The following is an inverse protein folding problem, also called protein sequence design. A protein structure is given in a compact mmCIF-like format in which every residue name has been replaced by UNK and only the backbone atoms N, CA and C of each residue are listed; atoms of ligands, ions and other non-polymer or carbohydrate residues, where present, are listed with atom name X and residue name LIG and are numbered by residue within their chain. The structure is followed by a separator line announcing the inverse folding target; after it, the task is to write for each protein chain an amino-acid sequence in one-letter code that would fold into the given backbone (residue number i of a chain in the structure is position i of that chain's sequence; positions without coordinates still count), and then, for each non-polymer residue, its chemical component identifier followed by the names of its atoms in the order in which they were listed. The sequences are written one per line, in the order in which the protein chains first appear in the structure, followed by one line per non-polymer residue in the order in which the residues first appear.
data_IF_031963366858
#
_entry.id   IF_031963366858
#
_cell.length_a   1.000
_cell.length_b   1.000
_cell.length_c   1.000
_cell.angle_alpha   90.00
_cell.angle_beta   90.00
_cell.angle_gamma   90.00
#
_symmetry.space_group_name_H-M   'P 1'
#
loop_
_entity.id
_entity.type
_entity.pdbx_description
1 polymer ?
#
# COMPACT_ATOMS: atom_id res chain seq x y z
N UNK A 1 -0.55 -3.83 -20.09
CA UNK A 1 -0.18 -3.28 -18.98
C UNK A 1 -0.58 -4.01 -17.70
N UNK A 2 -0.30 -3.39 -16.64
CA UNK A 2 -0.48 -3.63 -14.84
C UNK A 2 -1.45 -2.50 -14.31
N UNK A 3 -2.34 -2.82 -13.12
CA UNK A 3 -2.75 -2.08 -12.37
C UNK A 3 -2.07 -2.01 -11.05
N UNK A 4 -1.86 -0.66 -11.27
CA UNK A 4 -0.72 0.40 -10.66
C UNK A 4 -1.32 0.83 -9.40
N UNK A 5 -2.61 1.23 -9.69
CA UNK A 5 -3.52 1.86 -8.33
C UNK A 5 -4.77 1.51 -7.94
N UNK A 6 -4.79 1.51 -6.97
CA UNK A 6 -6.62 1.38 -6.28
C UNK A 6 -6.82 2.17 -5.39
N UNK A 7 -7.59 3.08 -5.63
CA UNK A 7 -8.32 3.91 -4.02
C UNK A 7 -9.62 3.28 -3.99
N UNK A 8 -10.25 3.36 -2.92
CA UNK A 8 -11.88 3.65 -2.01
C UNK A 8 -12.03 4.47 -1.86
N UNK A 9 -13.22 5.66 -2.25
CA UNK A 9 -13.38 7.02 -1.92
C UNK A 9 -15.25 6.91 -1.69
N UNK A 10 -15.70 7.60 -0.84
CA UNK A 10 -16.86 7.93 -1.03
C UNK A 10 -17.55 9.90 -0.69
N UNK A 11 -17.95 9.79 -1.67
CA UNK A 11 -18.45 11.20 -2.03
C UNK A 11 -19.19 12.43 -0.51
N UNK A 12 -19.49 11.24 0.07
CA UNK A 12 -20.08 11.34 1.55
C UNK A 12 -19.45 11.80 2.62
N UNK A 13 -18.18 11.45 2.56
CA UNK A 13 -16.77 11.47 3.81
C UNK A 13 -15.86 12.71 3.76
N UNK A 14 -15.60 13.15 2.67
CA UNK A 14 -14.87 14.43 2.70
C UNK A 14 -13.37 13.53 2.72
N UNK A 15 -13.19 12.11 1.81
CA UNK A 15 -12.21 11.56 1.37
C UNK A 15 -11.45 10.91 3.30
N UNK A 16 -12.28 10.70 3.60
CA UNK A 16 -11.92 9.75 4.84
C UNK A 16 -11.36 8.05 4.51
N UNK A 17 -12.52 7.43 3.61
CA UNK A 17 -12.70 6.47 3.49
C UNK A 17 -11.12 6.36 2.48
N UNK A 18 -11.16 7.28 1.49
CA UNK A 18 -9.77 7.15 0.97
C UNK A 18 -8.23 7.14 2.06
N UNK A 19 -8.54 7.58 2.86
CA UNK A 19 -7.46 7.84 4.05
C UNK A 19 -7.24 6.53 4.70
N UNK A 20 -8.34 6.11 5.17
CA UNK A 20 -7.96 4.64 5.74
C UNK A 20 -7.92 3.41 5.01
N UNK A 21 -8.56 3.76 3.73
CA UNK A 21 -8.48 2.09 2.85
C UNK A 21 -7.22 2.17 1.87
N UNK A 22 -6.15 3.25 2.14
CA UNK A 22 -5.20 3.18 1.70
C UNK A 22 -3.97 2.44 2.53
N UNK A 23 -4.27 1.62 3.54
CA UNK A 23 -3.43 0.66 4.31
C UNK A 23 -4.09 -1.19 3.61
N UNK A 24 -5.06 -0.87 3.12
CA UNK A 24 -5.85 -2.38 2.75
C UNK A 24 -5.46 -2.10 1.00
N UNK A 25 -5.16 -1.33 0.19
CA UNK A 25 -5.11 -0.61 -1.22
C UNK A 25 -3.92 -1.43 -1.57
N UNK A 26 -2.96 -0.38 -0.70
CA UNK A 26 -1.16 -0.72 -1.00
C UNK A 26 -0.99 -2.21 -0.58
N UNK A 27 -1.65 -2.74 0.63
CA UNK A 27 -1.22 -4.28 1.04
C UNK A 27 -1.55 -5.34 -0.13
N UNK A 28 -3.03 -4.93 -0.67
CA UNK A 28 -3.34 -5.88 -1.91
C UNK A 28 -2.35 -5.81 -3.12
N UNK A 29 -2.05 -4.07 -3.73
CA UNK A 29 -1.53 -4.20 -4.69
C UNK A 29 0.40 -4.93 -4.50
N UNK A 30 0.58 -5.10 -3.10
CA UNK A 30 1.82 -5.30 -2.88
C UNK A 30 1.92 -6.97 -2.94
N UNK A 31 0.68 -7.66 -1.87
CA UNK A 31 0.22 -9.09 -2.69
C UNK A 31 0.62 -9.11 -4.10
N UNK A 32 -0.22 -8.75 -4.53
CA UNK A 32 -0.62 -8.74 -6.04
C UNK A 32 0.88 -8.84 -7.01
N UNK A 33 1.41 -7.40 -6.54
CA UNK A 33 2.12 -7.46 -7.57
C UNK A 33 1.86 -6.82 -8.81
N UNK A 34 2.79 -7.14 -9.83
CA UNK A 34 2.48 -6.95 -11.27
C UNK A 34 1.82 -8.06 -11.64
N UNK A 35 1.02 -8.60 -11.09
CA UNK A 35 0.21 -10.38 -11.41
C UNK A 35 -0.90 -10.13 -12.75
N UNK A 36 -1.77 -8.77 -12.50
CA UNK A 36 -3.07 -8.76 -13.24
C UNK A 36 -2.36 -8.45 -14.21
N UNK A 37 -2.42 -8.57 -15.65
CA UNK A 37 -2.21 -7.97 -16.88
C UNK A 37 -3.55 -7.73 -16.66
N UNK A 38 -3.57 -6.18 -17.88
CA UNK A 38 -4.70 -5.61 -18.00
C UNK A 38 -4.60 -5.01 -19.56
N UNK A 39 -5.55 -4.85 -20.19
CA UNK A 39 -5.06 -4.49 -21.89
C UNK A 39 -5.22 -3.19 -21.74
N UNK A 40 -6.06 -2.18 -20.78
CA UNK A 40 -6.58 -0.91 -20.92
C UNK A 40 -6.76 -0.24 -19.72
N UNK A 41 -5.99 -1.04 -18.31
CA UNK A 41 -6.64 -0.25 -16.98
C UNK A 41 -5.37 -0.04 -16.30
N UNK A 42 -5.03 1.13 -15.75
CA UNK A 42 -3.33 1.12 -14.75
C UNK A 42 -4.29 1.81 -13.50
N UNK A 43 -5.05 2.00 -13.32
CA UNK A 43 -5.99 2.49 -12.07
C UNK A 43 -7.35 2.02 -12.08
N UNK A 44 -8.05 1.86 -10.62
CA UNK A 44 -9.00 1.92 -10.25
C UNK A 44 -9.72 2.61 -8.99
N UNK A 45 -10.53 3.12 -9.77
CA UNK A 45 -11.27 4.20 -8.43
C UNK A 45 -12.54 3.62 -7.98
N UNK A 46 -12.87 2.91 -6.77
CA UNK A 46 -13.93 2.44 -6.23
C UNK A 46 -14.82 3.28 -5.73
N UNK A 47 -16.10 3.69 -6.21
CA UNK A 47 -16.96 4.97 -5.59
C UNK A 47 -17.86 4.09 -4.22
N UNK A 48 -17.48 3.99 -3.18
CA UNK A 48 -18.06 3.58 -1.95
C UNK A 48 -19.44 4.53 -1.86
N UNK A 49 -20.56 3.83 -1.99
CA UNK A 49 -21.91 4.81 -1.77
C UNK A 49 -23.12 3.25 -1.40
N UNK A 50 -24.10 3.99 -1.13
CA UNK A 50 -25.84 3.33 -1.05
C UNK A 50 -25.98 3.37 -2.46
N UNK A 51 -25.15 2.58 -3.00
CA UNK A 51 -25.64 1.58 -4.73
C UNK A 51 -26.08 0.73 -4.37
N UNK A 52 -27.27 -0.18 -5.39
CA UNK A 52 -28.02 -1.27 -5.45
C UNK A 52 -27.00 -2.34 -5.14
N UNK A 53 -25.81 -1.85 -6.64
CA UNK A 53 -25.61 -3.05 -7.17
C UNK A 53 -24.20 -2.62 -7.78
N UNK A 54 -23.51 -3.33 -8.30
CA UNK A 54 -22.22 -2.86 -8.55
C UNK A 54 -22.26 -2.08 -9.97
N UNK A 55 -21.63 -1.47 -10.35
CA UNK A 55 -21.81 -1.07 -12.26
C UNK A 55 -20.26 -0.38 -12.32
N UNK A 56 -19.87 -0.42 -13.37
CA UNK A 56 -18.72 0.12 -13.96
C UNK A 56 -19.16 1.68 -15.09
N UNK A 57 -19.17 2.80 -14.38
CA UNK A 57 -19.43 3.99 -14.87
C UNK A 57 -18.85 4.44 -16.40
N UNK A 58 -17.26 4.95 -15.61
CA UNK A 58 -16.39 4.96 -17.11
C UNK A 58 -15.16 3.99 -17.27
N UNK A 59 -14.60 4.16 -18.35
CA UNK A 59 -13.49 3.58 -18.85
C UNK A 59 -12.57 4.89 -19.32
N UNK A 60 -11.90 5.49 -18.74
CA UNK A 60 -11.23 6.66 -19.16
C UNK A 60 -10.50 6.61 -20.92
N UNK A 61 -11.33 7.04 -21.74
CA UNK A 61 -10.59 7.60 -22.95
C UNK A 61 -9.55 8.61 -22.92
N UNK A 62 -8.34 8.18 -23.86
CA UNK A 62 -7.08 9.27 -24.14
C UNK A 62 -6.68 10.26 -23.72
N UNK A 63 -7.81 11.24 -22.73
CA UNK A 63 -6.95 12.53 -22.14
C UNK A 63 -7.12 12.57 -20.89
N UNK A 64 -5.80 12.98 -20.54
CA UNK A 64 -5.61 13.48 -18.90
C UNK A 64 -6.39 14.51 -18.47
N UNK A 65 -7.20 13.54 -17.39
CA UNK A 65 -7.93 14.50 -16.81
C UNK A 65 -7.14 14.96 -15.51
N UNK A 66 -7.05 16.42 -15.30
CA UNK A 66 -5.73 16.76 -14.23
C UNK A 66 -5.67 15.96 -12.86
N UNK A 67 -7.29 15.81 -12.43
CA UNK A 67 -7.71 14.66 -11.63
C UNK A 67 -7.46 12.97 -11.43
N UNK A 68 -7.29 12.59 -12.97
CA UNK A 68 -7.58 10.86 -13.03
C UNK A 68 -6.75 10.52 -14.48
N UNK A 69 -5.86 9.59 -14.01
CA UNK A 69 -4.57 9.12 -14.52
C UNK A 69 -5.17 8.78 -15.69
N UNK A 70 -4.79 8.40 -17.05
CA UNK A 70 -5.24 7.56 -17.81
C UNK A 70 -5.42 6.26 -17.58
N UNK A 71 -5.98 5.40 -18.50
CA UNK A 71 -6.42 4.30 -18.20
C UNK A 71 -7.32 3.86 -16.92
N UNK A 72 -8.12 4.62 -16.35
CA UNK A 72 -8.54 4.45 -15.27
C UNK A 72 -10.32 4.21 -15.22
N UNK A 73 -10.46 2.53 -13.99
CA UNK A 73 -11.81 2.71 -14.04
C UNK A 73 -12.63 3.04 -13.11
N UNK A 74 -13.78 3.49 -13.02
CA UNK A 74 -14.87 4.11 -12.19
C UNK A 74 -15.48 2.58 -11.90
N UNK A 75 -15.77 2.50 -10.74
CA UNK A 75 -16.76 1.33 -10.04
C UNK A 75 -17.51 2.07 -9.31
N UNK A 76 -18.68 1.80 -9.51
CA UNK A 76 -19.66 2.10 -7.96
C UNK A 76 -19.78 0.31 -7.48
N UNK A 77 -19.60 1.11 -6.26
CA UNK A 77 -19.78 0.06 -4.68
C UNK A 77 -20.17 -0.06 -3.66
N UNK A 78 -21.23 -0.95 -3.47
CA UNK A 78 -22.34 -0.76 -3.06
C UNK A 78 -21.56 -0.67 -1.05
N UNK A 79 -22.15 0.20 -0.25
CA UNK A 79 -21.07 0.17 0.81
C UNK A 79 -21.76 1.00 1.98
N UNK A 80 -22.14 0.63 3.03
CA UNK A 80 -22.41 1.00 4.10
C UNK A 80 -21.52 1.99 4.72
N UNK A 81 -21.62 3.17 4.87
CA UNK A 81 -20.20 4.40 5.49
C UNK A 81 -20.88 4.57 7.08
N UNK A 82 -22.32 4.54 7.34
CA UNK A 82 -22.90 4.71 9.10
C UNK A 82 -22.13 3.25 9.48
N UNK A 83 -22.77 2.08 9.22
CA UNK A 83 -21.48 1.04 9.77
C UNK A 83 -20.27 0.37 9.43
N UNK A 84 -19.24 1.30 8.91
CA UNK A 84 -18.43 1.23 8.41
C UNK A 84 -17.68 1.90 9.61
N UNK A 85 -17.91 3.63 10.41
CA UNK A 85 -17.63 4.37 10.57
C UNK A 85 -17.51 3.87 12.21
N UNK A 86 -18.62 3.08 12.92
CA UNK A 86 -18.79 2.42 14.05
C UNK A 86 -18.08 1.11 14.16
N UNK A 87 -17.80 0.54 13.30
CA UNK A 87 -17.13 -0.63 13.27
C UNK A 87 -15.75 -1.24 13.97
N UNK A 88 -15.60 -1.95 14.81
CA UNK A 88 -14.45 -2.21 15.30
C UNK A 88 -13.30 -2.97 14.34
N UNK A 89 -13.77 -3.99 13.03
CA UNK A 89 -13.21 -4.93 12.09
C UNK A 89 -12.52 -3.84 10.86
N UNK A 90 -12.33 -2.32 11.01
CA UNK A 90 -12.63 -1.63 9.68
C UNK A 90 -11.69 -1.95 8.49
N UNK A 91 -10.32 -2.51 8.94
CA UNK A 91 -9.92 -3.15 7.88
C UNK A 91 -10.15 -4.82 7.45
N UNK A 92 -10.94 -5.32 8.00
CA UNK A 92 -11.80 -6.72 7.08
C UNK A 92 -12.80 -5.85 6.30
N UNK A 93 -13.90 -4.92 6.79
CA UNK A 93 -14.64 -4.56 5.96
C UNK A 93 -14.38 -3.83 4.57
N UNK A 94 -13.19 -3.22 4.84
CA UNK A 94 -12.53 -2.50 3.38
C UNK A 94 -11.63 -3.79 2.88
N UNK A 95 -10.89 -4.97 3.25
CA UNK A 95 -10.57 -5.47 2.77
C UNK A 95 -11.72 -6.74 1.60
N UNK A 96 -12.60 -7.04 2.04
CA UNK A 96 -14.20 -7.68 1.93
C UNK A 96 -14.80 -6.80 0.84
N UNK A 97 -14.74 -5.59 0.28
CA UNK A 97 -15.31 -4.58 -0.12
C UNK A 97 -14.15 -4.51 -1.09
N UNK A 98 -12.75 -4.33 -1.18
CA UNK A 98 -12.06 -4.18 -2.14
C UNK A 98 -11.90 -5.59 -2.89
N UNK A 99 -12.02 -6.86 -2.52
CA UNK A 99 -11.99 -8.25 -3.05
C UNK A 99 -13.60 -8.61 -3.83
N UNK A 100 -14.52 -8.23 -2.99
CA UNK A 100 -15.62 -8.24 -4.28
C UNK A 100 -15.42 -7.64 -5.10
N UNK A 101 -15.62 -6.38 -4.99
CA UNK A 101 -15.03 -5.40 -6.29
C UNK A 101 -14.37 -5.62 -7.37
N UNK A 102 -13.15 -6.25 -6.61
CA UNK A 102 -12.11 -6.74 -7.78
C UNK A 102 -12.17 -8.27 -8.98
N UNK A 103 -13.27 -9.06 -7.94
CA UNK A 103 -13.52 -9.85 -8.30
C UNK A 103 -14.68 -9.29 -9.20
N UNK A 104 -15.82 -8.34 -9.03
CA UNK A 104 -16.85 -8.23 -10.27
C UNK A 104 -15.89 -7.54 -11.38
N UNK A 105 -14.67 -6.86 -11.07
CA UNK A 105 -14.23 -6.45 -12.23
C UNK A 105 -13.34 -8.07 -13.07
N UNK A 106 -12.94 -8.86 -12.27
CA UNK A 106 -12.25 -10.10 -13.28
C UNK A 106 -13.42 -10.82 -13.92
N UNK A 107 -14.62 -10.57 -13.30
CA UNK A 107 -15.56 -11.14 -14.42
C UNK A 107 -15.79 -10.67 -15.58
N UNK A 108 -16.29 -9.23 -15.39
CA UNK A 108 -16.75 -8.15 -16.32
C UNK A 108 -15.59 -7.66 -17.49
N UNK A 109 -14.46 -7.99 -17.37
CA UNK A 109 -13.28 -8.06 -17.85
C UNK A 109 -12.24 -9.11 -18.06
N UNK A 110 -12.81 -10.30 -17.65
CA UNK A 110 -11.88 -11.71 -18.12
C UNK A 110 -11.02 -11.25 -17.37
N UNK A 111 -10.74 -10.85 -16.41
CA UNK A 111 -9.48 -10.95 -16.23
C UNK A 111 -9.09 -12.41 -15.19
N UNK A 112 -8.01 -12.50 -14.52
CA UNK A 112 -7.77 -13.96 -13.86
C UNK A 112 -7.84 -13.60 -12.36
N UNK A 113 -9.43 -14.04 -12.21
CA UNK A 113 -9.64 -14.25 -10.51
C UNK A 113 -9.01 -15.03 -9.44
N UNK A 114 -7.95 -15.56 -10.10
CA UNK A 114 -7.18 -16.53 -9.07
C UNK A 114 -5.69 -15.96 -8.65
N UNK A 115 -5.57 -15.20 -9.16
CA UNK A 115 -4.75 -13.64 -9.01
C UNK A 115 -5.03 -13.10 -7.59
N UNK A 116 -6.05 -12.75 -8.17
CA UNK A 116 -7.19 -11.88 -6.64
C UNK A 116 -6.71 -12.48 -5.43
N UNK A 117 -8.15 -13.88 -5.92
CA UNK A 117 -7.96 -14.84 -4.33
C UNK A 117 -7.09 -14.80 -3.58
N UNK A 118 -5.67 -15.25 -4.70
CA UNK A 118 -4.13 -15.57 -3.65
C UNK A 118 -3.94 -14.40 -2.88
N UNK A 119 -3.99 -12.85 -3.65
CA UNK A 119 -3.48 -11.56 -3.16
C UNK A 119 -4.27 -11.73 -2.01
N UNK A 120 -5.64 -11.98 -1.98
CA UNK A 120 -6.70 -11.96 -0.05
C UNK A 120 -6.35 -13.05 0.29
N UNK A 121 -6.02 -14.06 0.10
CA UNK A 121 -5.54 -14.87 1.67
C UNK A 121 -3.85 -14.85 1.56
N UNK A 122 -3.18 -14.38 1.19
CA UNK A 122 -2.19 -13.98 1.78
C UNK A 122 -2.22 -12.80 2.94
N UNK A 123 -2.91 -11.87 2.20
CA UNK A 123 -3.22 -10.60 3.23
C UNK A 123 -4.34 -11.04 4.49
N UNK A 124 -5.28 -12.34 4.70
CA UNK A 124 -5.89 -13.10 5.41
C UNK A 124 -5.00 -13.95 6.32
N UNK A 125 -3.98 -14.51 5.51
CA UNK A 125 -2.49 -14.65 6.41
C UNK A 125 -2.28 -13.96 7.66
N UNK A 126 -1.81 -12.61 6.85
CA UNK A 126 -1.31 -11.80 7.39
C UNK A 126 -1.90 -10.70 8.79
N UNK A 127 -3.46 -11.43 9.02
CA UNK A 127 -4.42 -10.58 9.63
C UNK A 127 -4.52 -9.17 9.18
N UNK A 128 -4.17 -8.81 8.10
CA UNK A 128 -4.12 -7.42 7.18
C UNK A 128 -3.42 -6.78 8.16
N UNK A 129 -2.23 -6.80 8.45
CA UNK A 129 -1.08 -5.86 9.09
C UNK A 129 -0.14 -6.11 7.90
N UNK A 130 -0.69 -4.50 7.04
CA UNK A 130 0.22 -4.02 5.98
C UNK A 130 1.45 -3.59 6.34
N UNK A 131 2.19 -4.79 6.33
CA UNK A 131 3.91 -4.47 6.19
C UNK A 131 4.76 -4.73 4.99
N UNK A 132 5.03 -3.68 4.15
CA UNK A 132 5.81 -2.93 3.24
C UNK A 132 7.31 -3.07 3.38
N UNK A 133 8.17 -3.69 2.85
CA UNK A 133 9.72 -3.86 3.12
C UNK A 133 10.12 -3.11 1.90
N UNK A 134 10.44 -1.82 2.27
CA UNK A 134 11.03 -1.28 1.15
C UNK A 134 11.88 -1.99 0.00
N UNK A 135 12.42 -1.48 -1.20
CA UNK A 135 13.01 -1.98 -2.17
C UNK A 135 14.29 -1.85 -1.46
N UNK A 136 14.73 -0.92 -0.87
CA UNK A 136 15.94 -0.51 -0.50
C UNK A 136 16.75 -1.48 0.25
N UNK A 137 17.24 -2.87 -0.01
CA UNK A 137 17.33 -3.62 1.04
C UNK A 137 19.13 -3.94 0.85
N UNK A 138 20.08 -3.60 1.87
CA UNK A 138 21.49 -3.49 1.50
C UNK A 138 22.14 -4.44 2.68
N UNK A 139 23.14 -4.86 2.21
CA UNK A 139 23.84 -6.03 3.25
C UNK A 139 24.87 -5.16 4.26
N UNK A 140 25.33 -5.45 5.04
CA UNK A 140 26.23 -4.75 5.39
C UNK A 140 27.54 -5.05 4.93
N UNK A 141 28.85 -4.33 5.15
CA UNK A 141 30.39 -4.54 4.35
C UNK A 141 30.67 -6.54 4.46
N UNK A 142 30.72 -6.23 5.90
CA UNK A 142 31.34 -8.04 6.06
C UNK A 142 30.05 -8.56 5.53
N UNK A 143 29.01 -8.39 4.91
CA UNK A 143 27.97 -9.57 5.04
C UNK A 143 27.17 -10.20 5.49
N UNK A 144 27.38 -9.91 6.73
CA UNK A 144 26.75 -10.41 7.79
C UNK A 144 25.10 -10.18 8.53
N UNK A 145 24.68 -9.32 8.02
CA UNK A 145 23.85 -8.27 8.34
C UNK A 145 23.03 -7.67 6.94
N UNK A 146 21.79 -7.52 7.15
CA UNK A 146 21.21 -6.88 6.36
C UNK A 146 20.00 -5.79 6.93
N UNK A 147 20.06 -4.48 6.28
CA UNK A 147 19.38 -3.66 6.66
C UNK A 147 18.26 -3.13 5.07
N UNK A 148 17.25 -2.60 6.35
CA UNK A 148 16.05 -2.15 5.13
C UNK A 148 14.69 -1.46 5.72
N UNK A 149 14.54 -0.55 4.88
CA UNK A 149 13.54 0.38 5.41
C UNK A 149 11.77 -0.28 5.47
N UNK A 150 11.07 -0.46 6.88
CA UNK A 150 9.93 -0.91 7.10
C UNK A 150 9.04 -0.03 7.01
N UNK A 151 8.01 -0.38 5.98
CA UNK A 151 6.79 0.82 6.38
C UNK A 151 5.57 -0.16 7.17
N UNK A 152 5.14 0.48 8.03
CA UNK A 152 3.72 -0.32 8.72
C UNK A 152 2.81 1.11 8.22
N UNK A 153 1.37 0.16 7.41
CA UNK A 153 0.29 0.83 7.06
C UNK A 153 -0.79 0.54 7.83
N UNK A 154 -1.56 1.86 8.96
CA UNK A 154 -2.27 1.83 9.86
C UNK A 154 -3.92 2.90 9.44
N UNK A 155 -4.88 2.37 9.56
CA UNK A 155 -6.31 3.38 9.30
C UNK A 155 -6.13 4.64 9.49
N UNK A 156 -5.22 5.20 10.14
CA UNK A 156 -5.37 6.63 10.74
C UNK A 156 -3.49 7.18 10.88
N UNK A 157 -2.73 5.92 10.27
CA UNK A 157 -1.37 6.21 11.07
C UNK A 157 -0.54 5.64 10.11
N UNK A 158 0.66 5.77 9.33
CA UNK A 158 1.76 5.54 8.63
C UNK A 158 3.17 5.41 9.64
N UNK A 159 4.09 4.53 9.51
CA UNK A 159 5.55 4.53 10.63
C UNK A 159 6.13 3.93 9.80
N UNK A 160 7.32 4.46 9.76
CA UNK A 160 8.42 4.25 8.82
C UNK A 160 9.55 3.91 10.01
N UNK A 161 10.16 2.44 9.88
CA UNK A 161 11.48 1.98 10.56
C UNK A 161 12.31 1.81 9.87
N UNK A 162 14.00 2.07 10.08
CA UNK A 162 14.93 1.28 9.50
C UNK A 162 15.13 -0.14 10.85
N UNK A 163 15.26 -1.66 9.58
CA UNK A 163 15.23 -3.16 10.67
C UNK A 163 16.52 -2.97 10.04
N UNK A 164 17.41 -3.95 11.32
CA UNK A 164 18.58 -4.80 10.61
C UNK A 164 18.15 -5.83 11.15
N UNK A 165 18.20 -6.98 10.15
CA UNK A 165 18.03 -8.46 10.43
C UNK A 165 19.69 -9.21 10.01
N UNK A 166 20.03 -10.05 10.52
CA UNK A 166 21.05 -11.27 10.71
C UNK A 166 20.56 -12.06 9.38
N UNK A 167 21.64 -12.83 8.63
CA UNK A 167 21.14 -13.84 7.80
C UNK A 167 20.12 -14.84 8.46
N UNK A 168 20.31 -14.81 9.69
CA UNK A 168 18.77 -16.20 10.00
C UNK A 168 17.39 -15.34 9.92
N UNK A 169 17.59 -14.18 9.86
CA UNK A 169 16.32 -13.05 9.57
C UNK A 169 15.89 -12.73 11.00
N UNK A 170 16.56 -13.12 12.31
CA UNK A 170 16.43 -12.74 13.39
C UNK A 170 16.76 -10.71 13.37
N UNK A 171 15.64 -10.21 13.72
CA UNK A 171 15.47 -8.29 13.88
C UNK A 171 16.68 -8.30 15.32
N UNK A 172 17.64 -7.59 14.43
CA UNK A 172 18.76 -7.24 15.68
C UNK A 172 18.22 -5.99 16.13
N UNK A 173 17.63 -5.13 15.59
CA UNK A 173 17.67 -3.73 15.67
C UNK A 173 16.69 -2.89 14.72
N UNK A 174 15.36 -2.11 15.69
CA UNK A 174 14.20 -1.75 14.61
C UNK A 174 13.87 -0.47 15.38
N UNK A 175 14.38 0.87 14.42
CA UNK A 175 14.37 1.91 14.96
C UNK A 175 13.27 2.50 14.18
N UNK A 176 12.35 3.44 15.05
CA UNK A 176 11.65 4.39 14.39
C UNK A 176 11.84 5.61 13.51
N UNK A 177 11.71 5.73 12.50
CA UNK A 177 12.35 6.96 11.68
C UNK A 177 11.32 8.13 11.58
N UNK A 178 10.63 7.43 10.80
CA UNK A 178 9.00 8.82 11.12
C UNK A 178 7.68 8.60 11.01
N UNK A 179 7.10 9.14 11.29
CA UNK A 179 5.84 9.04 11.47
C UNK A 179 4.27 10.33 10.88
N UNK A 180 3.22 9.72 10.37
CA UNK A 180 2.87 11.13 9.62
C UNK A 180 1.12 10.16 9.78
N UNK A 181 0.25 10.90 9.92
CA UNK A 181 -1.37 10.76 9.51
C UNK A 181 -1.88 11.00 8.23
N UNK A 182 -1.16 11.82 7.60
CA UNK A 182 -1.31 12.21 5.81
C UNK A 182 -1.56 11.47 5.04
N UNK A 183 -0.31 11.53 4.64
CA UNK A 183 0.43 10.94 3.26
C UNK A 183 1.47 10.05 3.03
N UNK A 184 1.04 9.08 2.24
CA UNK A 184 2.22 8.03 2.03
C UNK A 184 3.66 8.78 1.74
N UNK A 185 3.85 10.25 0.71
CA UNK A 185 4.69 10.85 0.15
C UNK A 185 5.63 11.05 1.68
N UNK A 186 5.08 11.81 2.27
CA UNK A 186 6.26 12.20 3.28
C UNK A 186 6.37 10.91 4.08
N UNK A 187 6.01 10.07 4.45
CA UNK A 187 7.31 9.03 4.26
C UNK A 187 8.33 8.33 3.40
N UNK A 188 7.77 8.88 2.08
CA UNK A 188 8.99 8.48 0.92
C UNK A 188 10.13 9.68 1.22
N UNK A 189 9.53 10.79 1.73
CA UNK A 189 10.60 11.61 1.66
C UNK A 189 11.81 11.20 2.67
N UNK A 190 11.45 10.33 3.85
CA UNK A 190 12.71 9.74 4.55
C UNK A 190 13.45 8.17 3.87
N UNK A 191 12.93 8.53 2.97
CA UNK A 191 13.79 6.80 2.32
C UNK A 191 14.21 7.24 1.05
N UNK A 192 15.25 8.19 0.79
CA UNK A 192 16.10 8.52 -0.33
C UNK A 192 17.31 7.77 -0.32
N UNK A 193 18.18 6.83 0.48
CA UNK A 193 19.54 6.47 0.26
C UNK A 193 19.37 5.58 1.40
N UNK A 194 19.83 4.09 1.57
CA UNK A 194 19.63 3.34 2.65
C UNK A 194 21.49 2.93 2.36
N UNK A 195 22.45 3.16 3.83
CA UNK A 195 23.58 2.96 3.67
C UNK A 195 24.61 2.61 4.60
N UNK A 196 25.03 1.49 4.31
CA UNK A 196 26.41 1.00 5.57
C UNK A 196 27.13 2.43 6.01
N UNK A 197 27.53 3.04 6.82
CA UNK A 197 28.92 4.00 7.12
C UNK A 197 29.71 2.90 7.80
N UNK A 198 29.56 1.89 8.29
CA UNK A 198 30.43 1.19 8.77
C UNK A 198 30.12 -0.55 8.97
N UNK A 199 30.76 -1.75 9.67
CA UNK A 199 30.42 -3.14 9.81
C UNK A 199 29.04 -2.94 10.75
N UNK A 200 28.35 -1.98 11.59
CA UNK A 200 28.05 -1.96 12.87
C UNK A 200 26.98 -0.56 12.38
N UNK A 201 27.41 0.16 11.67
CA UNK A 201 26.13 1.62 11.72
C UNK A 201 25.86 1.36 10.27
N UNK A 202 24.61 1.40 9.93
CA UNK A 202 23.41 2.11 9.02
C UNK A 202 22.49 3.25 8.98
N UNK A 203 22.79 4.16 8.17
CA UNK A 203 21.80 5.27 8.38
C UNK A 203 21.23 5.31 6.86
N UNK A 204 20.02 6.14 7.60
CA UNK A 204 18.96 5.87 6.01
C UNK A 204 18.75 7.65 6.17
N UNK A 205 19.14 8.17 4.67
CA UNK A 205 19.27 9.74 4.71
C UNK A 205 17.64 9.98 4.26
N UNK A 206 17.53 11.37 4.06
CA UNK A 206 16.29 11.86 4.17
C UNK A 206 16.59 12.54 2.28
N UNK A 207 15.67 13.03 1.40
CA UNK A 207 15.41 13.94 0.05
C UNK A 207 16.32 14.57 0.17
N UNK A 208 15.90 15.85 0.93
CA UNK A 208 16.00 17.38 0.49
C UNK A 208 17.80 17.61 1.24
N UNK A 209 18.22 16.84 2.01
CA UNK A 209 19.44 16.96 2.72
C UNK A 209 20.22 15.62 2.75
N UNK A 210 21.68 15.23 1.79
CA UNK A 210 22.35 14.00 2.01
C UNK A 210 23.32 14.17 3.42
N UNK A 211 23.22 14.88 4.05
CA UNK A 211 23.54 15.23 5.18
C UNK A 211 23.04 14.97 6.55
N UNK A 212 21.66 14.88 6.00
CA UNK A 212 20.24 14.60 7.31
C UNK A 212 20.19 13.18 7.34
N UNK A 213 20.69 12.48 8.13
CA UNK A 213 20.13 10.80 8.25
C UNK A 213 19.79 10.54 9.58
N UNK A 214 19.31 9.32 10.19
CA UNK A 214 18.88 9.01 11.35
C UNK A 214 19.64 6.77 10.76
N UNK A 215 20.70 6.92 11.78
CA UNK A 215 21.34 5.92 11.81
C UNK A 215 20.63 4.63 13.12
N UNK A 216 21.63 3.52 12.99
CA UNK A 216 21.43 2.45 13.95
C UNK A 216 23.29 2.03 14.22
N UNK A 217 23.37 2.24 15.63
CA UNK A 217 24.43 1.60 15.80
C UNK A 217 23.94 0.25 16.34
N UNK A 218 24.65 -0.80 16.03
CA UNK A 218 25.39 -2.03 16.49
C UNK A 218 25.95 -2.28 16.99
N UNK A 219 25.78 -2.75 18.70
CA UNK A 219 26.41 -3.38 19.69
C UNK A 219 27.38 -4.32 19.11
#
# INVERSE_FOLDING_TARGET
MHLKNIQLMSDDDCGNLASQSLCITEMFLWELGKRIQTKDCEAIVLICGSFKDYQLISTSKDEPDILFLKNTYELEVPFHYSEFEHAINKKKILADTLEKAMLYLCELKNWDSQQVKEAFQKMKEKEYKAEIKGKQRKLSPDKTKKAYPLIELDLKQFTLYLVVEDNKRNILNKKLIAKTDSYLEEISYHMRELKWLTDHEVALFKRANKTVYTSIHLS
#
